data_IF_630072827987
#
_entry.id   IF_630072827987
#
_cell.length_a   1.000
_cell.length_b   1.000
_cell.length_c   1.000
_cell.angle_alpha   90.00
_cell.angle_beta   90.00
_cell.angle_gamma   90.00
#
_symmetry.space_group_name_H-M   'P 1'
#
loop_
_entity.id
_entity.type
_entity.pdbx_description
1 polymer ?
#
# COMPACT_ATOMS: atom_id res chain seq x y z
N UNK A 1 15.72 18.62 -12.42
CA UNK A 1 14.62 18.77 -11.25
C UNK A 1 12.98 17.70 -11.59
N UNK A 2 12.73 17.00 -10.29
CA UNK A 2 11.31 16.46 -10.93
C UNK A 2 10.36 17.66 -10.24
N UNK A 3 9.56 17.61 -11.57
CA UNK A 3 8.27 18.54 -11.38
C UNK A 3 7.55 18.09 -9.99
N UNK A 4 7.30 19.32 -9.12
CA UNK A 4 6.74 19.63 -7.49
C UNK A 4 5.61 18.56 -7.31
N UNK A 5 4.60 18.24 -8.80
CA UNK A 5 3.37 17.32 -8.69
C UNK A 5 3.84 16.29 -8.90
N UNK A 6 4.55 15.62 -9.09
CA UNK A 6 5.31 14.38 -9.62
C UNK A 6 6.00 13.87 -8.67
N UNK A 7 6.55 14.52 -7.76
CA UNK A 7 7.21 14.27 -6.74
C UNK A 7 6.21 14.00 -5.56
N UNK A 8 5.02 14.87 -5.36
CA UNK A 8 3.88 14.02 -4.49
C UNK A 8 3.70 12.79 -4.85
N UNK A 9 3.01 12.75 -5.95
CA UNK A 9 2.44 11.49 -6.66
C UNK A 9 3.30 10.31 -6.10
N UNK A 10 4.58 10.34 -6.37
CA UNK A 10 5.47 9.34 -6.52
C UNK A 10 6.06 8.92 -4.54
N UNK A 11 5.36 10.08 -4.02
CA UNK A 11 5.90 9.71 -2.70
C UNK A 11 4.33 8.82 -1.91
N UNK A 12 3.03 9.58 -2.65
CA UNK A 12 1.99 8.85 -2.26
C UNK A 12 1.78 6.95 -2.75
N UNK A 13 3.06 7.23 -4.29
CA UNK A 13 2.66 5.36 -4.57
C UNK A 13 3.59 4.53 -3.48
N UNK A 14 4.89 5.71 -3.43
CA UNK A 14 5.83 4.96 -2.38
C UNK A 14 5.08 4.29 -1.09
N UNK A 15 4.01 4.94 0.09
CA UNK A 15 3.45 4.61 0.48
C UNK A 15 2.12 3.31 0.25
N UNK A 16 1.93 3.58 -0.18
CA UNK A 16 1.00 2.70 -0.76
C UNK A 16 1.27 1.31 -1.02
N UNK A 17 2.27 1.11 -1.46
CA UNK A 17 3.56 0.13 -1.39
C UNK A 17 3.87 -0.69 -0.53
N UNK A 18 4.09 0.53 0.38
CA UNK A 18 5.02 0.32 2.12
C UNK A 18 3.42 -0.29 2.72
N UNK A 19 2.28 -0.10 2.45
CA UNK A 19 1.17 -0.71 3.41
C UNK A 19 0.98 -1.90 2.43
N UNK A 20 0.85 -1.93 1.00
CA UNK A 20 0.44 -2.99 0.81
C UNK A 20 1.26 -4.37 1.21
N UNK A 21 2.77 -3.97 1.29
CA UNK A 21 3.83 -5.56 1.76
C UNK A 21 3.15 -5.85 3.37
N UNK A 22 2.75 -4.02 4.45
CA UNK A 22 2.48 -4.99 5.42
C UNK A 22 1.22 -5.72 5.32
N UNK A 23 0.14 -5.45 4.45
CA UNK A 23 -0.92 -6.47 4.59
C UNK A 23 -0.78 -7.72 4.07
N UNK A 24 0.13 -7.39 3.17
CA UNK A 24 0.31 -9.50 2.56
C UNK A 24 1.28 -10.02 3.70
N UNK A 25 2.04 -9.20 4.50
CA UNK A 25 2.55 -10.04 5.85
C UNK A 25 1.46 -10.23 6.72
N UNK A 26 0.28 -9.52 7.20
CA UNK A 26 -0.57 -9.81 7.76
C UNK A 26 -1.33 -11.21 7.11
N UNK A 27 -1.58 -11.35 5.98
CA UNK A 27 -2.48 -12.07 5.50
C UNK A 27 -1.45 -13.37 5.40
N UNK A 28 -0.32 -13.20 5.29
CA UNK A 28 0.53 -14.05 4.88
C UNK A 28 0.55 -15.18 6.94
N UNK A 29 0.66 -14.63 7.60
CA UNK A 29 0.27 -15.06 9.40
C UNK A 29 -0.85 -15.39 8.82
N UNK A 30 -1.79 -14.75 8.74
CA UNK A 30 -3.27 -15.49 9.04
C UNK A 30 -2.90 -17.00 8.02
N UNK A 31 -2.33 -16.49 6.44
CA UNK A 31 -2.60 -18.17 5.98
C UNK A 31 -1.81 -19.37 6.81
N UNK A 32 -0.87 -18.44 7.28
CA UNK A 32 0.24 -19.90 8.19
C UNK A 32 -0.59 -20.73 9.27
N UNK A 33 -1.08 -19.95 10.14
CA UNK A 33 -1.78 -20.28 11.44
C UNK A 33 -3.31 -21.25 10.85
N UNK A 34 -3.27 -21.08 9.62
CA UNK A 34 -4.80 -21.78 9.19
C UNK A 34 -4.32 -22.54 8.29
N UNK A 35 -3.12 -22.94 8.43
CA UNK A 35 -2.30 -24.37 7.54
C UNK A 35 -2.08 -24.31 5.79
N UNK A 36 -2.45 -23.16 5.33
CA UNK A 36 -2.46 -22.61 4.10
C UNK A 36 -0.75 -22.44 3.69
N UNK A 37 0.41 -23.08 3.41
CA UNK A 37 1.91 -22.65 3.84
C UNK A 37 2.03 -22.03 2.42
N UNK A 38 1.07 -22.72 1.15
CA UNK A 38 1.89 -22.15 -0.36
C UNK A 38 0.91 -20.86 -0.10
N UNK A 39 -0.02 -20.46 0.31
CA UNK A 39 -0.92 -18.82 0.16
C UNK A 39 0.16 -17.88 0.85
N UNK A 40 0.64 -18.36 2.32
CA UNK A 40 1.38 -18.09 2.96
C UNK A 40 2.82 -17.56 2.09
N UNK A 41 3.43 -18.55 1.78
CA UNK A 41 4.32 -17.78 1.10
C UNK A 41 4.35 -16.83 -0.08
N UNK A 42 3.59 -17.30 -0.64
CA UNK A 42 2.99 -16.81 -2.06
C UNK A 42 2.91 -15.14 -1.86
N UNK A 43 2.13 -15.07 -0.33
CA UNK A 43 1.95 -13.10 -0.22
C UNK A 43 3.36 -12.79 0.88
N UNK A 44 4.29 -13.31 1.12
CA UNK A 44 5.11 -13.71 1.85
C UNK A 44 6.45 -12.62 0.49
N UNK A 45 6.04 -13.55 -0.87
CA UNK A 45 6.93 -13.25 -1.76
C UNK A 45 6.12 -12.07 -2.71
N UNK A 46 4.92 -11.41 -2.10
CA UNK A 46 3.93 -10.37 -2.86
C UNK A 46 4.65 -9.24 -1.96
N UNK A 47 4.91 -9.56 -0.43
CA UNK A 47 5.06 -8.19 0.13
C UNK A 47 6.40 -8.07 -0.03
N UNK A 48 7.34 -8.97 0.00
CA UNK A 48 8.87 -8.45 -0.60
C UNK A 48 9.22 -7.72 -1.95
N UNK A 49 8.37 -8.39 -2.53
CA UNK A 49 8.07 -7.21 -4.17
C UNK A 49 7.80 -6.10 -3.98
N UNK A 50 6.37 -5.28 -3.00
CA UNK A 50 6.07 -4.28 -2.60
C UNK A 50 6.88 -3.39 -2.03
N UNK A 51 7.91 -3.95 -1.02
CA UNK A 51 9.04 -3.51 -0.49
C UNK A 51 9.85 -3.08 -1.61
N UNK A 52 10.17 -3.85 -2.34
CA UNK A 52 11.21 -3.13 -3.53
C UNK A 52 10.98 -2.24 -4.26
N UNK A 53 9.56 -2.49 -4.89
CA UNK A 53 8.77 -1.20 -5.00
C UNK A 53 9.04 -0.12 -4.33
N UNK A 54 8.62 0.14 -2.88
CA UNK A 54 9.02 0.99 -2.07
C UNK A 54 10.41 1.60 -2.03
N UNK A 55 11.28 1.01 -2.02
CA UNK A 55 12.76 1.24 -2.03
C UNK A 55 13.42 1.73 -3.27
N UNK A 56 12.71 1.11 -4.74
CA UNK A 56 12.99 1.75 -5.93
C UNK A 56 12.36 3.40 -6.61
N UNK A 57 11.32 3.73 -5.63
CA UNK A 57 11.00 5.30 -5.48
C UNK A 57 11.49 5.78 -4.51
N UNK A 58 11.60 5.17 -3.70
CA UNK A 58 12.48 6.15 -2.19
C UNK A 58 13.92 6.59 -3.24
N UNK A 59 14.38 5.58 -4.03
CA UNK A 59 15.68 6.20 -4.63
C UNK A 59 15.74 7.10 -5.57
N UNK A 60 14.94 7.09 -6.47
CA UNK A 60 14.48 7.49 -7.78
C UNK A 60 13.73 9.23 -7.39
N UNK A 61 12.86 9.20 -6.01
CA UNK A 61 12.74 10.72 -5.62
C UNK A 61 14.44 11.37 -5.17
N UNK A 62 15.04 10.56 -4.13
CA UNK A 62 16.38 10.73 -4.06
C UNK A 62 17.50 11.84 -4.97
N UNK A 63 17.23 10.79 -6.25
CA UNK A 63 18.10 11.08 -7.05
C UNK A 63 17.74 12.30 -8.07
N UNK A 64 16.31 12.15 -7.97
CA UNK A 64 15.48 13.52 -8.44
C UNK A 64 15.68 15.18 -7.90
N UNK A 65 16.74 14.87 -6.83
CA UNK A 65 16.62 15.97 -5.82
C UNK A 65 15.18 16.47 -5.40
N UNK A 66 14.35 15.20 -4.68
CA UNK A 66 13.04 15.07 -3.97
C UNK A 66 13.13 14.65 -2.72
N UNK A 67 12.55 14.75 -1.48
CA UNK A 67 12.76 14.00 -0.09
C UNK A 67 11.66 13.18 -0.31
N UNK A 68 11.90 11.58 0.01
CA UNK A 68 11.27 10.43 0.34
C UNK A 68 10.20 10.58 1.28
N UNK A 69 9.14 11.10 1.75
CA UNK A 69 8.51 10.46 3.23
C UNK A 69 7.60 9.74 3.01
N UNK A 70 8.42 8.26 3.97
CA UNK A 70 7.78 7.19 4.40
C UNK A 70 6.61 7.25 6.04
N UNK A 71 5.35 7.43 5.58
CA UNK A 71 4.45 7.60 7.01
C UNK A 71 4.63 6.79 7.31
N UNK A 72 4.21 6.19 8.80
CA UNK A 72 3.97 5.25 9.74
C UNK A 72 2.41 4.51 9.02
N UNK A 73 2.92 3.42 9.16
CA UNK A 73 1.78 2.30 8.66
C UNK A 73 0.48 1.94 9.83
N UNK A 74 -0.53 2.32 9.52
CA UNK A 74 -1.66 2.05 10.57
C UNK A 74 -1.64 0.61 10.39
N UNK A 75 -1.27 -0.37 11.06
CA UNK A 75 -1.37 -1.82 11.09
C UNK A 75 -3.14 -1.94 11.04
N UNK A 76 -3.54 -2.83 9.49
CA UNK A 76 -4.65 -2.97 9.52
C UNK A 76 -4.45 -4.55 9.50
N UNK A 77 -5.16 -5.48 10.58
CA UNK A 77 -4.87 -6.46 10.94
C UNK A 77 -6.75 -7.11 10.57
N UNK A 78 -6.59 -7.47 9.37
CA UNK A 78 -7.31 -8.02 8.60
C UNK A 78 -7.94 -9.03 9.06
N UNK A 79 -9.10 -8.85 9.83
CA UNK A 79 -9.70 -10.10 10.23
C UNK A 79 -10.43 -10.66 9.35
N UNK A 80 -9.60 -11.62 8.42
CA UNK A 80 -9.79 -12.83 7.36
C UNK A 80 -10.79 -13.80 8.17
N UNK A 81 -12.20 -13.96 7.37
CA UNK A 81 -13.03 -15.01 7.79
C UNK A 81 -12.93 -16.40 7.32
N UNK A 82 -12.42 -16.09 5.88
CA UNK A 82 -12.18 -17.43 5.04
C UNK A 82 -10.88 -16.61 4.23
N UNK A 83 -10.43 -17.68 3.09
CA UNK A 83 -9.28 -17.86 2.18
C UNK A 83 -9.65 -17.17 1.07
N UNK A 84 -11.06 -17.16 0.60
CA UNK A 84 -12.06 -16.57 -0.37
C UNK A 84 -12.05 -14.98 -0.16
N UNK A 85 -12.41 -14.56 1.03
CA UNK A 85 -12.06 -13.14 1.59
C UNK A 85 -10.46 -12.56 1.43
N UNK A 86 -9.47 -13.60 1.56
CA UNK A 86 -8.24 -12.94 1.14
C UNK A 86 -7.71 -12.18 -0.34
N UNK A 87 -9.12 -13.15 -1.16
CA UNK A 87 -8.90 -12.87 -2.31
C UNK A 87 -9.85 -11.79 -3.21
N UNK A 88 -10.55 -11.58 -2.27
CA UNK A 88 -11.80 -10.58 -1.89
C UNK A 88 -11.17 -9.02 -2.26
N UNK A 89 -11.60 -8.21 -3.61
CA UNK A 89 -10.64 -6.69 -3.78
C UNK A 89 -11.57 -6.06 -2.38
N UNK A 90 -10.99 -5.53 -1.15
CA UNK A 90 -11.26 -4.97 0.10
C UNK A 90 -10.58 -3.27 -0.38
N UNK A 91 -11.37 -2.63 -0.68
CA UNK A 91 -10.56 -1.33 -0.58
C UNK A 91 -10.03 -0.35 0.94
N UNK A 92 -10.18 -0.99 1.90
CA UNK A 92 -9.56 -0.55 3.18
C UNK A 92 -8.43 -1.50 2.85
N UNK A 93 -8.54 -2.53 3.01
CA UNK A 93 -7.06 -3.55 2.88
C UNK A 93 -6.25 -2.94 1.86
N UNK A 94 -6.85 -2.77 0.64
CA UNK A 94 -5.42 -1.68 -0.61
C UNK A 94 -6.07 -0.94 -1.20
N UNK A 95 -5.79 0.24 -0.87
CA UNK A 95 -6.37 1.36 -1.08
C UNK A 95 -5.85 1.52 -2.43
N UNK A 96 -6.53 1.20 -3.71
CA UNK A 96 -5.96 1.51 -5.33
C UNK A 96 -6.26 3.08 -5.70
N UNK A 97 -4.67 3.47 -6.32
CA UNK A 97 -4.89 4.77 -6.43
C UNK A 97 -6.52 5.88 -7.12
N UNK A 98 -7.00 4.97 -7.46
CA UNK A 98 -8.41 5.55 -7.86
C UNK A 98 -9.47 5.76 -6.43
N UNK A 99 -9.31 4.75 -5.26
CA UNK A 99 -9.51 5.72 -4.44
C UNK A 99 -9.44 6.69 -3.34
N UNK A 100 -8.45 6.47 -3.57
CA UNK A 100 -7.38 7.78 -3.31
C UNK A 100 -8.19 8.93 -3.75
N UNK A 101 -8.06 9.18 -5.41
CA UNK A 101 -8.24 10.43 -6.41
C UNK A 101 -9.90 10.47 -6.11
N UNK A 102 -10.95 9.91 -5.36
CA UNK A 102 -11.75 10.11 -5.03
C UNK A 102 -12.16 10.87 -3.50
N UNK A 103 -11.28 10.42 -2.98
CA UNK A 103 -11.13 11.16 -1.25
C UNK A 103 -10.94 12.00 -1.34
N UNK A 104 -9.76 12.49 -2.17
CA UNK A 104 -9.24 14.11 -2.66
C UNK A 104 -10.52 14.82 -3.15
N UNK A 105 -11.26 14.58 -3.82
CA UNK A 105 -12.39 14.85 -4.40
C UNK A 105 -13.46 15.85 -3.78
N UNK A 106 -13.65 14.62 -2.83
CA UNK A 106 -14.93 15.07 -1.78
C UNK A 106 -14.17 15.99 -0.83
N UNK A 107 -13.20 16.30 -0.07
CA UNK A 107 -12.78 17.10 0.45
C UNK A 107 -12.59 18.45 -0.16
N UNK A 108 -12.64 18.67 -1.31
CA UNK A 108 -12.53 19.49 -2.22
C UNK A 108 -13.98 20.34 -2.27
N UNK A 109 -15.16 20.00 -1.86
CA UNK A 109 -16.43 20.23 -1.73
C UNK A 109 -16.78 20.63 -0.67
N UNK A 110 -16.27 20.16 0.21
CA UNK A 110 -16.83 20.87 1.86
C UNK A 110 -16.25 22.25 2.22
N UNK A 111 -15.30 23.11 1.17
CA UNK A 111 -14.74 23.83 1.78
C UNK A 111 -15.37 25.34 1.22
N UNK A 112 -16.34 24.82 0.53
CA UNK A 112 -17.30 26.43 -0.34
C UNK A 112 -19.04 26.18 0.03
N UNK A 113 -18.95 26.13 1.51
CA UNK A 113 -20.34 26.04 1.93
C UNK A 113 -20.62 26.88 3.28
#
# INVERSE_FOLDING_TARGET
MAVPGMAQKLNTQMNLEFHASNVYLNLSEWCARHRFDGAATFLRTRAQSSITLTMRVFDYLKKAGSWPIVNPDHACNPECTSLEDLFTPNPERLPTAQSSAERSRSGSQSAKR
#
